data_IF_373785146032
#
_entry.id   IF_373785146032
#
_cell.length_a   1.000
_cell.length_b   1.000
_cell.length_c   1.000
_cell.angle_alpha   90.00
_cell.angle_beta   90.00
_cell.angle_gamma   90.00
#
_symmetry.space_group_name_H-M   'P 1'
#
loop_
_entity.id
_entity.type
_entity.pdbx_description
1 polymer ?
#
# COMPACT_ATOMS: atom_id res chain seq x y z
N UNK A 1 11.27 4.35 17.67
CA UNK A 1 10.84 4.53 17.35
C UNK A 1 10.61 3.96 16.91
N UNK A 2 10.13 3.15 16.72
CA UNK A 2 9.95 2.70 15.41
C UNK A 2 8.77 3.43 14.82
N UNK A 3 8.04 3.87 14.70
CA UNK A 3 7.47 4.45 14.08
C UNK A 3 7.78 3.95 13.05
N UNK A 4 6.86 2.96 12.17
CA UNK A 4 6.11 2.72 11.08
C UNK A 4 6.13 3.67 10.04
N UNK A 5 6.75 4.01 9.18
CA UNK A 5 6.44 4.96 7.97
C UNK A 5 5.85 4.44 6.69
N UNK A 6 5.85 3.15 6.44
CA UNK A 6 5.64 2.51 5.37
C UNK A 6 5.16 0.89 5.87
N UNK A 7 4.06 0.72 4.86
CA UNK A 7 3.38 -1.08 4.90
C UNK A 7 4.08 -1.63 4.42
N UNK A 8 3.81 -2.78 4.40
CA UNK A 8 4.59 -3.50 3.68
C UNK A 8 3.35 -4.52 3.35
N UNK A 9 3.66 -5.54 2.03
CA UNK A 9 2.93 -6.73 1.02
C UNK A 9 2.19 -7.09 1.63
N UNK A 10 2.57 -7.20 2.94
CA UNK A 10 1.33 -8.11 3.91
C UNK A 10 0.32 -7.32 4.34
N UNK A 11 1.43 -6.23 5.21
CA UNK A 11 -0.04 -5.08 5.89
C UNK A 11 -1.14 -4.72 4.55
N UNK A 12 -0.90 -4.50 3.19
CA UNK A 12 -1.78 -4.47 2.57
C UNK A 12 -2.45 -5.78 1.80
N UNK A 13 -2.34 -6.64 2.47
CA UNK A 13 -3.09 -7.93 2.14
C UNK A 13 -4.01 -7.84 3.32
N UNK A 14 -4.01 -7.65 4.63
CA UNK A 14 -4.84 -7.33 5.41
C UNK A 14 -5.61 -6.10 5.13
N UNK A 15 -4.83 -5.19 5.39
CA UNK A 15 -6.27 -3.86 4.90
C UNK A 15 -7.00 -4.01 4.18
N UNK A 16 -6.82 -4.58 3.04
CA UNK A 16 -7.50 -4.50 1.86
C UNK A 16 -7.86 -5.40 1.75
N UNK A 17 -7.38 -6.63 2.63
CA UNK A 17 -8.02 -8.07 2.01
C UNK A 17 -8.29 -8.74 0.86
N UNK A 18 -6.79 -8.72 0.50
CA UNK A 18 -6.59 -9.16 -0.61
C UNK A 18 -5.58 -10.40 -0.72
N UNK A 19 -5.28 -11.06 -2.07
CA UNK A 19 -4.39 -12.16 -2.08
C UNK A 19 -2.64 -11.09 -2.59
N UNK A 20 -1.93 -11.76 -1.92
CA UNK A 20 -0.88 -11.10 -2.28
C UNK A 20 -0.16 -10.74 -3.66
N UNK A 21 -0.59 -11.55 -4.75
CA UNK A 21 -0.66 -11.42 -6.00
C UNK A 21 -1.46 -10.39 -6.73
N UNK A 22 -2.72 -10.04 -5.97
CA UNK A 22 -3.09 -8.79 -5.90
C UNK A 22 -2.72 -7.78 -5.83
N UNK A 23 -1.95 -7.72 -4.57
CA UNK A 23 -1.00 -6.55 -3.94
C UNK A 23 -0.26 -6.05 -5.23
N UNK A 24 0.93 -7.08 -5.33
CA UNK A 24 1.85 -6.46 -6.77
C UNK A 24 1.42 -6.13 -7.69
N UNK A 25 -0.01 -6.30 -8.66
CA UNK A 25 -0.63 -5.86 -9.41
C UNK A 25 -0.71 -4.52 -9.12
N UNK A 26 -1.27 -4.26 -7.92
CA UNK A 26 -1.60 -3.21 -7.14
C UNK A 26 -0.69 -1.79 -7.42
N UNK A 27 0.46 -2.18 -6.98
CA UNK A 27 1.95 -1.70 -6.90
C UNK A 27 2.13 -1.27 -8.39
N UNK A 28 2.31 -2.60 -9.13
CA UNK A 28 2.27 -1.93 -10.81
C UNK A 28 2.07 -0.87 -10.92
N UNK A 29 0.62 -0.21 -10.47
CA UNK A 29 0.07 0.60 -11.44
C UNK A 29 0.04 2.04 -10.96
N UNK A 30 1.06 1.59 -9.62
CA UNK A 30 1.56 3.05 -9.02
C UNK A 30 0.42 3.97 -8.60
N UNK A 31 -0.78 3.53 -8.28
CA UNK A 31 -1.44 4.69 -7.81
C UNK A 31 -0.92 5.46 -6.19
N UNK A 32 0.41 4.70 -5.52
CA UNK A 32 0.31 5.31 -4.58
C UNK A 32 2.08 5.15 -4.69
N UNK A 33 2.78 5.97 -3.78
CA UNK A 33 4.38 5.74 -3.57
C UNK A 33 4.59 4.48 -2.92
N UNK A 34 5.53 3.79 -3.61
CA UNK A 34 6.26 3.09 -2.91
C UNK A 34 7.59 2.90 -3.01
N UNK A 35 8.67 2.21 -2.82
CA UNK A 35 10.20 2.04 -3.04
C UNK A 35 10.43 0.73 -2.68
N UNK A 36 11.33 -0.17 -3.86
CA UNK A 36 11.84 -1.44 -2.95
C UNK A 36 12.63 -1.46 -2.78
N UNK A 37 13.41 -2.14 -1.39
CA UNK A 37 14.14 -1.78 -0.87
C UNK A 37 15.00 -3.27 -0.40
N UNK A 38 16.31 -3.64 -0.84
CA UNK A 38 16.73 -4.74 -0.42
C UNK A 38 15.47 -5.92 -0.66
N UNK A 39 15.06 -6.38 -2.02
CA UNK A 39 14.22 -7.05 -1.71
C UNK A 39 12.79 -6.96 -1.08
N UNK A 40 12.64 -5.84 -0.98
CA UNK A 40 11.34 -5.91 0.08
C UNK A 40 10.58 -4.53 -0.22
N UNK A 41 9.54 -4.56 -0.93
CA UNK A 41 8.51 -3.29 -0.67
C UNK A 41 8.32 -2.38 0.18
N UNK A 42 8.41 -0.98 0.63
CA UNK A 42 7.93 -0.12 1.29
C UNK A 42 7.07 0.74 1.17
N UNK A 43 5.76 0.54 1.13
CA UNK A 43 4.49 1.80 0.69
C UNK A 43 4.42 2.70 1.57
N UNK A 44 4.26 3.78 1.34
CA UNK A 44 4.13 4.92 1.72
C UNK A 44 3.00 5.13 2.59
N UNK A 45 3.11 5.18 3.63
CA UNK A 45 1.68 5.30 4.72
C UNK A 45 0.94 6.52 4.27
N UNK A 46 1.25 7.74 4.13
CA UNK A 46 0.56 8.78 4.08
C UNK A 46 0.07 8.68 2.38
N UNK A 47 1.18 8.09 1.66
CA UNK A 47 0.63 8.17 0.31
C UNK A 47 -0.49 6.93 0.31
N UNK A 48 -0.21 5.63 0.56
CA UNK A 48 -1.87 4.97 0.42
C UNK A 48 -2.92 5.03 1.06
N UNK A 49 -2.63 6.02 2.09
CA UNK A 49 -3.77 6.07 3.25
C UNK A 49 -4.46 7.54 2.04
N UNK A 50 -3.96 8.24 1.47
CA UNK A 50 -4.26 9.49 1.03
C UNK A 50 -5.10 8.34 -0.58
N UNK A 51 -4.32 8.09 -1.14
CA UNK A 51 -5.09 6.88 -2.03
C UNK A 51 -6.19 6.36 -1.93
N UNK A 52 -6.37 5.75 -0.72
CA UNK A 52 -7.57 5.08 -0.49
C UNK A 52 -8.73 5.67 0.65
N UNK A 53 -8.25 6.70 1.11
CA UNK A 53 -9.86 7.54 1.21
C UNK A 53 -10.23 8.07 0.59
N UNK A 54 -8.87 8.58 -0.86
CA UNK A 54 -9.58 9.47 -1.85
C UNK A 54 -10.48 8.46 -2.90
N UNK A 55 -9.87 6.84 -3.06
CA UNK A 55 -10.23 6.30 -3.78
C UNK A 55 -12.12 5.69 -2.78
N UNK A 56 -11.71 5.28 -1.75
CA UNK A 56 -12.30 4.80 -0.79
C UNK A 56 -13.64 5.94 -0.62
N UNK A 57 -13.83 6.72 -0.63
CA UNK A 57 -14.43 7.57 -0.55
C UNK A 57 -15.26 8.31 -1.72
N UNK A 58 -14.95 7.78 -2.84
CA UNK A 58 -15.94 8.43 -3.53
C UNK A 58 -16.94 7.81 -3.80
N UNK A 59 -17.11 6.22 -3.23
CA UNK A 59 -18.14 5.82 -3.65
C UNK A 59 -18.97 6.17 -2.59
N UNK A 60 -18.94 6.76 -2.18
CA UNK A 60 -19.57 6.82 -0.79
C UNK A 60 -20.60 7.15 -1.52
#
# INVERSE_FOLDING_TARGET
MNENRCYTVKDLQEILEISRPTVYELLKKREFSWVLIGGKYRISKKSFDLWLDGSGSVKS
#
